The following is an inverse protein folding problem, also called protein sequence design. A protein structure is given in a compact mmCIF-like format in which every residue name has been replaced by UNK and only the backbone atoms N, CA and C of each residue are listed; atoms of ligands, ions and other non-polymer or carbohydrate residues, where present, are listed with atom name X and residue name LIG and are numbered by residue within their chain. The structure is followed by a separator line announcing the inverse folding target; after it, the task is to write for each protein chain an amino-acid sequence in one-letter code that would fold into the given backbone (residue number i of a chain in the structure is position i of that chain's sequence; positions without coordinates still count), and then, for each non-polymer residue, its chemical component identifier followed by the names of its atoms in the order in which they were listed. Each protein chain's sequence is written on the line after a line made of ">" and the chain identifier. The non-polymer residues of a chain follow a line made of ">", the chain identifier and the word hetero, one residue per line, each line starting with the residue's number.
data_IF_349639840192
#
_entry.id   IF_349639840192
#
_cell.length_a   1.000
_cell.length_b   1.000
_cell.length_c   1.000
_cell.angle_alpha   90.00
_cell.angle_beta   90.00
_cell.angle_gamma   90.00
#
_symmetry.space_group_name_H-M   'P 1'
#
loop_
_entity.id
_entity.type
_entity.pdbx_description
1 polymer ?
#
# COMPACT_ATOMS: atom_id res chain seq x y z
N UNK A 1 8.54 -0.49 53.08
CA UNK A 1 8.48 -0.99 51.95
C UNK A 1 8.26 0.07 50.69
N UNK A 2 9.88 0.71 50.71
CA UNK A 2 10.02 2.06 49.50
C UNK A 2 10.14 2.04 47.95
N UNK A 3 9.09 1.38 47.67
CA UNK A 3 9.57 1.58 45.84
C UNK A 3 10.62 2.86 45.00
N UNK A 4 12.02 2.47 45.70
CA UNK A 4 12.62 4.08 44.65
C UNK A 4 12.28 3.79 43.55
N UNK A 5 11.50 4.71 42.80
CA UNK A 5 11.51 4.99 41.15
C UNK A 5 12.76 5.89 40.51
N UNK A 6 13.73 4.90 39.90
CA UNK A 6 15.00 5.58 39.53
C UNK A 6 14.53 6.40 38.56
N UNK A 7 15.20 7.96 38.24
CA UNK A 7 14.72 8.19 36.83
C UNK A 7 15.33 7.80 35.47
N UNK A 8 16.17 6.66 35.43
CA UNK A 8 16.65 5.77 34.62
C UNK A 8 16.00 5.25 33.98
N UNK A 9 15.13 4.31 35.06
CA UNK A 9 13.95 3.19 34.56
C UNK A 9 13.68 3.81 34.24
N UNK A 10 13.25 4.98 33.98
CA UNK A 10 11.64 5.49 33.60
C UNK A 10 11.91 6.19 32.30
N UNK A 11 13.33 6.52 32.09
CA UNK A 11 13.35 6.92 30.13
C UNK A 11 14.40 5.63 29.45
N UNK A 12 14.58 4.66 29.50
CA UNK A 12 14.66 3.41 28.98
C UNK A 12 13.18 2.17 28.92
N UNK A 13 12.23 3.01 29.62
CA UNK A 13 10.60 2.68 29.04
C UNK A 13 10.38 2.84 28.20
N UNK A 14 10.63 4.18 27.62
CA UNK A 14 9.95 5.18 26.84
C UNK A 14 10.59 4.64 25.27
N UNK A 15 11.93 4.39 25.56
CA UNK A 15 12.29 3.97 24.25
C UNK A 15 12.26 2.69 23.96
N UNK A 16 11.84 1.82 24.63
CA UNK A 16 11.17 0.67 24.31
C UNK A 16 9.90 0.33 24.08
N UNK A 17 8.72 1.03 24.36
CA UNK A 17 7.71 2.25 23.80
C UNK A 17 7.57 2.44 22.36
N UNK A 18 8.22 3.67 22.50
CA UNK A 18 8.15 4.41 20.89
C UNK A 18 9.04 2.93 20.10
N UNK A 19 9.79 2.35 19.95
CA UNK A 19 10.18 1.30 18.96
C UNK A 19 8.62 -0.02 18.80
N UNK A 20 8.12 0.15 19.78
CA UNK A 20 6.97 -1.12 19.38
C UNK A 20 5.97 -0.61 18.47
N UNK A 21 5.79 0.75 18.59
CA UNK A 21 4.79 1.53 17.87
C UNK A 21 4.81 1.99 16.81
N UNK A 22 6.21 2.42 16.33
CA UNK A 22 6.51 2.28 14.97
C UNK A 22 6.16 1.13 14.28
N UNK A 23 6.14 -0.11 14.51
CA UNK A 23 6.26 -1.29 13.70
C UNK A 23 5.31 -1.81 13.57
N UNK A 24 4.31 -1.23 14.69
CA UNK A 24 2.20 -1.99 14.54
C UNK A 24 1.94 -0.89 14.31
N UNK A 25 2.28 0.41 13.05
CA UNK A 25 0.95 0.89 12.56
C UNK A 25 0.06 0.48 11.26
N UNK A 26 -0.93 0.29 11.69
CA UNK A 26 -1.87 -0.38 10.44
C UNK A 26 -1.07 0.30 9.10
N UNK A 27 -1.06 -0.61 8.28
CA UNK A 27 -1.01 0.40 7.00
C UNK A 27 -2.19 1.14 6.54
N UNK A 28 -2.19 2.52 6.96
CA UNK A 28 -3.72 3.19 6.50
C UNK A 28 -3.80 2.64 5.18
N UNK A 29 -4.60 2.35 4.91
CA UNK A 29 -5.37 1.33 3.27
C UNK A 29 -5.17 3.54 2.47
N UNK A 30 -4.21 3.44 1.66
CA UNK A 30 -3.96 4.66 0.81
C UNK A 30 -5.13 4.77 -0.04
N UNK A 31 -6.47 5.47 0.29
CA UNK A 31 -7.06 5.80 -0.24
C UNK A 31 -6.85 6.69 -1.57
N UNK A 32 -7.10 6.83 -2.98
CA UNK A 32 -6.79 7.20 -4.04
C UNK A 32 -7.30 8.92 -3.87
N UNK A 33 -6.48 9.62 -2.90
CA UNK A 33 -6.93 11.30 -2.59
C UNK A 33 -7.48 11.75 -3.79
N UNK A 34 -6.63 10.96 -4.98
CA UNK A 34 -6.80 12.38 -6.51
C UNK A 34 -7.72 11.65 -7.70
N UNK A 35 -8.57 12.42 -8.03
CA UNK A 35 -9.38 12.05 -9.01
C UNK A 35 -8.40 11.40 -10.27
N UNK A 36 -9.04 10.60 -11.42
CA UNK A 36 -8.47 9.79 -11.99
C UNK A 36 -7.42 10.44 -13.55
N UNK A 37 -8.69 11.64 -13.29
CA UNK A 37 -8.09 12.66 -14.54
C UNK A 37 -6.60 13.43 -14.07
N UNK A 38 -6.57 13.65 -12.89
CA UNK A 38 -5.45 14.55 -12.24
C UNK A 38 -4.35 13.43 -12.10
N UNK A 39 -4.79 12.36 -12.17
CA UNK A 39 -3.31 11.26 -11.77
C UNK A 39 -2.60 11.09 -13.28
N UNK A 40 -3.58 11.19 -14.60
CA UNK A 40 -3.46 11.20 -16.03
C UNK A 40 -2.52 12.31 -16.04
N UNK A 41 -2.90 13.55 -15.97
CA UNK A 41 -1.85 14.60 -15.90
C UNK A 41 -0.38 14.67 -15.20
N UNK A 42 -0.88 14.16 -14.17
CA UNK A 42 0.66 14.04 -13.05
C UNK A 42 1.58 12.85 -13.96
N UNK A 43 0.70 11.29 -14.45
CA UNK A 43 1.52 10.42 -14.48
C UNK A 43 2.23 10.99 -16.48
N UNK A 44 2.10 11.64 -16.94
CA UNK A 44 2.47 12.07 -18.34
C UNK A 44 3.79 12.44 -17.99
N UNK A 45 4.57 13.19 -17.47
CA UNK A 45 5.54 13.68 -16.99
C UNK A 45 7.28 11.62 -16.61
N UNK A 46 6.40 11.09 -15.70
CA UNK A 46 7.25 9.71 -15.81
C UNK A 46 7.27 8.75 -17.67
N UNK A 47 5.78 9.18 -18.09
CA UNK A 47 5.49 8.61 -19.60
C UNK A 47 6.88 8.86 -20.45
N UNK A 48 6.73 10.30 -20.18
CA UNK A 48 7.50 11.34 -21.07
C UNK A 48 9.41 10.78 -21.40
N UNK A 49 9.67 10.49 -19.88
CA UNK A 49 10.87 10.45 -19.16
C UNK A 49 11.53 8.68 -19.88
N UNK A 50 10.31 7.72 -19.84
CA UNK A 50 10.43 6.57 -20.49
C UNK A 50 10.43 6.33 -21.90
N UNK A 51 10.58 7.74 -23.33
CA UNK A 51 10.35 7.68 -24.23
C UNK A 51 9.33 7.64 -24.89
N UNK A 52 7.80 8.00 -24.50
CA UNK A 52 6.63 7.95 -24.35
C UNK A 52 6.19 9.20 -25.61
N UNK A 53 5.87 9.23 -26.79
CA UNK A 53 5.36 10.69 -26.92
C UNK A 53 4.42 11.16 -26.60
N UNK A 54 4.23 12.28 -26.85
CA UNK A 54 2.88 12.96 -25.91
C UNK A 54 1.34 12.57 -27.13
N UNK A 55 1.73 12.49 -28.40
CA UNK A 55 0.58 11.84 -29.49
C UNK A 55 0.08 10.74 -29.03
N UNK A 56 1.20 9.74 -28.73
CA UNK A 56 0.48 8.49 -28.50
C UNK A 56 -0.34 8.45 -26.73
N UNK A 57 0.96 9.00 -25.65
CA UNK A 57 -0.22 9.57 -24.87
C UNK A 57 -1.17 10.06 -24.52
N UNK A 58 -1.66 11.12 -25.27
CA UNK A 58 -3.23 11.66 -25.71
C UNK A 58 -4.00 10.74 -25.97
N UNK A 59 -3.75 9.88 -27.65
CA UNK A 59 -4.31 8.77 -27.82
C UNK A 59 -4.95 7.70 -27.17
N UNK A 60 -4.28 6.95 -26.22
CA UNK A 60 -4.32 6.20 -25.60
C UNK A 60 -5.53 6.62 -24.19
N UNK A 61 -4.61 7.65 -23.30
CA UNK A 61 -5.85 8.38 -22.28
C UNK A 61 -7.05 9.18 -22.83
N UNK A 62 -7.33 9.20 -24.31
CA UNK A 62 -8.49 9.73 -24.59
C UNK A 62 -9.62 8.23 -23.96
N UNK A 63 -9.29 7.36 -24.33
CA UNK A 63 -10.55 6.20 -23.95
C UNK A 63 -10.32 5.68 -22.79
N UNK A 64 -9.22 5.45 -22.03
CA UNK A 64 -9.23 5.11 -21.01
C UNK A 64 -10.19 5.69 -19.77
N UNK A 65 -10.48 4.68 -19.09
CA UNK A 65 -11.54 4.65 -17.88
C UNK A 65 -10.73 4.06 -16.99
N UNK A 66 -11.09 4.32 -15.26
CA UNK A 66 -10.92 3.38 -14.25
C UNK A 66 -11.71 2.10 -14.61
N UNK A 67 -11.26 1.09 -14.42
CA UNK A 67 -11.96 -0.52 -14.25
C UNK A 67 -12.51 -0.47 -12.28
N UNK A 68 -13.18 -0.11 -11.56
CA UNK A 68 -13.93 -0.03 -10.47
C UNK A 68 -13.70 -2.04 -10.11
N UNK A 69 -13.50 -2.80 -10.72
CA UNK A 69 -13.44 -4.13 -10.28
C UNK A 69 -12.11 -4.49 -10.04
N UNK A 70 -11.37 -3.79 -10.28
CA UNK A 70 -9.82 -4.12 -9.95
C UNK A 70 -9.98 -3.42 -8.16
N UNK A 71 -10.36 -2.13 -7.83
CA UNK A 71 -10.34 -1.95 -6.88
C UNK A 71 -11.11 -3.24 -5.59
N UNK A 72 -11.98 -3.65 -6.46
CA UNK A 72 -12.39 -5.20 -5.77
C UNK A 72 -11.70 -6.24 -5.41
N UNK A 73 -10.84 -6.05 -6.22
CA UNK A 73 -9.60 -7.55 -6.31
C UNK A 73 -8.83 -6.97 -5.31
N UNK A 74 -8.63 -5.98 -5.94
CA UNK A 74 -7.09 -5.40 -4.92
C UNK A 74 -7.04 -5.60 -3.44
N UNK A 75 -8.53 -5.29 -3.05
CA UNK A 75 -9.01 -5.61 -1.62
C UNK A 75 -9.30 -7.09 -1.77
N UNK A 76 -9.71 -7.94 -2.05
CA UNK A 76 -10.34 -9.34 -1.89
C UNK A 76 -9.02 -10.16 -2.64
N UNK A 77 -7.95 -10.29 -1.52
CA UNK A 77 -7.06 -11.28 -1.67
C UNK A 77 -7.19 -12.34 -1.08
N UNK A 78 -7.78 -13.28 -1.55
CA UNK A 78 -8.14 -14.50 -1.50
C UNK A 78 -6.99 -15.62 -1.11
N UNK A 79 -5.91 -15.51 -1.69
CA UNK A 79 -4.29 -16.01 -1.05
C UNK A 79 -3.91 -15.87 0.66
N UNK A 80 -4.41 -15.21 1.21
CA UNK A 80 -4.38 -14.84 2.79
C UNK A 80 -5.48 -15.75 3.24
N UNK A 81 -6.67 -16.23 3.21
CA UNK A 81 -7.74 -16.44 3.56
C UNK A 81 -7.83 -17.89 3.01
N UNK A 82 -7.38 -18.62 1.94
CA UNK A 82 -7.30 -19.89 1.57
C UNK A 82 -6.47 -20.41 2.47
N UNK A 83 -6.54 -22.14 2.50
CA UNK A 83 -5.90 -23.01 3.46
C UNK A 83 -5.08 -23.58 2.32
N UNK A 84 -3.10 -23.64 3.57
CA UNK A 84 -2.05 -24.24 2.20
C UNK A 84 -2.36 -25.28 1.58
N UNK A 85 -3.28 -26.01 2.13
CA UNK A 85 -3.32 -27.41 1.31
C UNK A 85 -4.21 -27.51 0.22
N UNK A 86 -5.66 -26.33 0.13
CA UNK A 86 -6.43 -26.02 -1.23
C UNK A 86 -5.21 -25.06 -2.12
N UNK A 87 -4.34 -24.39 -1.64
CA UNK A 87 -3.76 -24.02 -2.77
C UNK A 87 -3.00 -24.94 -3.27
N UNK A 88 -2.07 -25.68 -2.93
CA UNK A 88 -1.52 -26.74 -3.31
C UNK A 88 -2.15 -27.77 -4.13
N UNK A 89 -3.19 -28.19 -3.74
CA UNK A 89 -4.40 -28.96 -4.55
C UNK A 89 -4.60 -28.43 -6.20
N UNK A 90 -4.60 -27.26 -6.16
CA UNK A 90 -4.92 -26.46 -7.59
C UNK A 90 -3.74 -26.02 -8.31
N UNK A 91 -2.61 -26.09 -7.80
CA UNK A 91 -1.76 -25.09 -8.78
C UNK A 91 -0.34 -26.75 -8.96
N UNK A 92 -0.80 -27.94 -8.00
CA UNK A 92 0.54 -28.66 -7.97
C UNK A 92 -0.33 -30.03 -8.51
N UNK A 93 -0.24 -30.65 -9.91
CA UNK A 93 -0.80 -31.75 -10.50
C UNK A 93 -0.24 -32.63 -11.14
#
# INVERSE_FOLDING_TARGET
>A
MSLKLDRRTFTTGLIGAGLAGVLASPALAQSAAQPFPVWVQKFRARAQARGISDQVYDRVFAEVVPDKSVYAQDRAQPEFQEQTWQYLNRRVS
#
